data_IF_323787396693
#
_entry.id   IF_323787396693
#
_cell.length_a   1.000
_cell.length_b   1.000
_cell.length_c   1.000
_cell.angle_alpha   90.00
_cell.angle_beta   90.00
_cell.angle_gamma   90.00
#
_symmetry.space_group_name_H-M   'P 1'
#
loop_
_entity.id
_entity.type
_entity.pdbx_description
1 polymer ?
#
# COMPACT_ATOMS: atom_id res chain seq x y z
N UNK A 1 -40.68 -38.24 -34.22
CA UNK A 1 -41.29 -37.76 -35.22
C UNK A 1 -42.99 -37.26 -34.00
N UNK A 2 -44.09 -36.52 -35.23
CA UNK A 2 -44.97 -36.31 -35.29
C UNK A 2 -45.39 -35.68 -33.70
N UNK A 3 -46.04 -34.37 -33.91
CA UNK A 3 -47.14 -33.65 -33.15
C UNK A 3 -48.21 -34.60 -32.84
N UNK A 4 -49.18 -33.92 -32.03
CA UNK A 4 -50.68 -34.19 -31.84
C UNK A 4 -51.29 -33.24 -30.98
N UNK A 5 -51.84 -32.19 -31.43
CA UNK A 5 -52.68 -30.91 -30.86
C UNK A 5 -54.00 -31.48 -30.88
N UNK A 6 -54.46 -30.58 -29.51
CA UNK A 6 -56.15 -30.24 -29.32
C UNK A 6 -57.14 -31.03 -29.70
N UNK A 7 -58.61 -30.97 -28.75
CA UNK A 7 -59.46 -30.58 -28.99
C UNK A 7 -60.72 -30.95 -28.19
N UNK A 8 -61.38 -30.01 -27.26
CA UNK A 8 -62.74 -30.18 -26.86
C UNK A 8 -63.39 -28.67 -26.11
N UNK A 9 -63.52 -27.88 -26.88
CA UNK A 9 -64.88 -26.72 -26.84
C UNK A 9 -64.98 -26.62 -25.57
N UNK A 10 -65.59 -24.94 -25.95
CA UNK A 10 -66.56 -24.09 -24.73
C UNK A 10 -67.98 -24.72 -24.47
N UNK A 11 -68.50 -24.28 -23.52
CA UNK A 11 -68.76 -22.68 -23.44
C UNK A 11 -69.91 -22.61 -22.40
N UNK A 12 -69.65 -21.64 -21.31
CA UNK A 12 -71.34 -21.20 -20.50
C UNK A 12 -70.70 -19.54 -19.85
N UNK A 13 -71.52 -18.85 -19.56
CA UNK A 13 -71.23 -17.52 -19.12
C UNK A 13 -71.53 -17.09 -17.56
N UNK A 14 -71.26 -16.04 -16.92
CA UNK A 14 -71.25 -15.44 -15.66
C UNK A 14 -72.39 -15.96 -14.41
N UNK A 15 -72.39 -15.45 -13.39
CA UNK A 15 -72.47 -14.06 -12.67
C UNK A 15 -71.67 -13.83 -11.36
N UNK A 16 -70.59 -12.94 -11.52
CA UNK A 16 -70.60 -12.56 -9.73
C UNK A 16 -71.63 -12.14 -9.21
N UNK A 17 -72.15 -11.68 -7.83
CA UNK A 17 -72.45 -10.88 -7.07
C UNK A 17 -71.90 -11.05 -5.73
N UNK A 18 -70.77 -10.20 -5.47
CA UNK A 18 -69.91 -10.10 -4.32
C UNK A 18 -70.81 -9.40 -2.87
N UNK A 19 -70.10 -9.76 -1.84
CA UNK A 19 -71.26 -9.49 -1.17
C UNK A 19 -71.24 -8.02 -0.83
N UNK A 20 -70.43 -6.93 -0.58
CA UNK A 20 -70.25 -5.71 -0.76
C UNK A 20 -71.18 -5.37 -2.02
N UNK A 21 -71.34 -5.80 -3.02
CA UNK A 21 -72.27 -5.09 -3.66
C UNK A 21 -73.68 -4.64 -3.48
N UNK A 22 -74.07 -5.61 -2.25
CA UNK A 22 -75.67 -5.48 -1.64
C UNK A 22 -75.46 -4.32 -0.18
N UNK A 23 -74.26 -3.86 0.03
CA UNK A 23 -74.21 -3.08 1.37
C UNK A 23 -74.30 -1.67 0.43
N UNK A 24 -73.30 -1.56 -0.47
CA UNK A 24 -73.63 -0.57 -1.50
C UNK A 24 -74.71 0.06 -2.04
N UNK A 25 -75.80 -0.77 -2.31
CA UNK A 25 -77.17 -0.66 -2.74
C UNK A 25 -77.90 0.20 -1.52
N UNK A 26 -77.76 -0.17 -0.54
CA UNK A 26 -78.60 -0.34 0.71
C UNK A 26 -77.86 1.27 1.23
N UNK A 27 -77.15 1.74 0.95
CA UNK A 27 -76.48 3.18 1.18
C UNK A 27 -76.64 4.09 0.27
N UNK A 28 -76.74 3.68 -1.02
CA UNK A 28 -77.33 4.60 -1.82
C UNK A 28 -78.71 5.03 -1.36
N UNK A 29 -79.80 4.41 -1.02
CA UNK A 29 -81.14 4.49 -0.55
C UNK A 29 -81.08 5.69 0.25
N UNK A 30 -80.00 5.96 1.15
CA UNK A 30 -79.92 6.97 2.79
C UNK A 30 -79.58 7.88 2.56
N UNK A 31 -79.01 8.68 1.39
CA UNK A 31 -78.52 9.82 0.76
C UNK A 31 -78.90 10.70 0.07
N UNK A 32 -79.69 12.07 0.46
CA UNK A 32 -80.07 12.60 -0.37
C UNK A 32 -78.66 13.41 -1.89
N UNK A 33 -79.77 13.15 -2.99
CA UNK A 33 -79.20 13.52 -4.41
C UNK A 33 -78.07 14.74 -4.32
N UNK A 34 -78.60 15.64 -3.18
CA UNK A 34 -78.15 17.17 -3.06
C UNK A 34 -76.89 16.57 -1.90
N UNK A 35 -76.99 15.91 -1.48
CA UNK A 35 -75.40 15.50 -0.36
C UNK A 35 -74.28 14.68 -0.90
N UNK A 36 -74.88 14.08 -2.24
CA UNK A 36 -73.97 13.08 -2.91
C UNK A 36 -73.37 14.15 -4.14
N UNK A 37 -73.65 15.33 -4.68
CA UNK A 37 -73.02 16.06 -5.30
C UNK A 37 -71.96 17.28 -4.69
N UNK A 38 -72.47 17.42 -3.35
CA UNK A 38 -71.62 18.35 -2.59
C UNK A 38 -70.40 17.79 -2.16
N UNK A 39 -70.19 16.31 -1.78
CA UNK A 39 -69.07 15.76 -1.56
C UNK A 39 -68.08 14.96 -2.91
N UNK A 40 -68.91 14.94 -4.00
CA UNK A 40 -68.03 14.71 -4.58
C UNK A 40 -67.13 15.00 -5.49
N UNK A 41 -67.36 16.85 -5.56
CA UNK A 41 -66.00 17.32 -5.90
C UNK A 41 -64.67 17.36 -4.79
N UNK A 42 -65.38 17.14 -3.82
CA UNK A 42 -64.42 17.26 -2.14
C UNK A 42 -64.00 15.64 -2.47
N UNK A 43 -64.26 14.80 -2.51
CA UNK A 43 -63.87 13.38 -2.74
C UNK A 43 -62.75 13.15 -3.94
N UNK A 44 -63.59 13.90 -4.91
CA UNK A 44 -62.61 13.57 -5.73
C UNK A 44 -60.91 14.92 -6.02
N UNK A 45 -61.89 15.95 -5.92
CA UNK A 45 -60.11 16.78 -5.23
C UNK A 45 -58.84 16.19 -4.48
N UNK A 46 -59.82 15.43 -3.46
CA UNK A 46 -58.84 14.70 -2.52
C UNK A 46 -58.24 13.25 -2.59
N UNK A 47 -58.88 12.25 -3.41
CA UNK A 47 -58.25 11.54 -4.97
C UNK A 47 -57.50 12.21 -5.45
N UNK A 48 -57.27 12.88 -6.28
CA UNK A 48 -56.21 13.58 -6.98
C UNK A 48 -55.65 13.80 -6.62
N UNK A 49 -55.34 14.87 -5.60
CA UNK A 49 -54.46 15.20 -4.43
C UNK A 49 -53.83 14.16 -3.87
N UNK A 50 -54.30 13.23 -3.20
CA UNK A 50 -53.69 11.69 -3.02
C UNK A 50 -52.90 11.03 -3.97
N UNK A 51 -53.33 11.09 -4.94
CA UNK A 51 -53.20 10.14 -6.31
C UNK A 51 -51.43 11.39 -6.64
N UNK A 52 -51.57 12.41 -7.01
CA UNK A 52 -50.53 13.55 -7.34
C UNK A 52 -49.40 13.57 -5.75
N UNK A 53 -49.60 13.21 -4.69
CA UNK A 53 -48.58 13.31 -3.85
C UNK A 53 -48.03 11.83 -4.28
N UNK A 54 -48.85 10.86 -4.23
CA UNK A 54 -48.31 9.50 -4.45
C UNK A 54 -47.10 9.29 -5.22
N UNK A 55 -47.79 10.18 -6.78
CA UNK A 55 -46.63 9.66 -7.43
C UNK A 55 -45.52 10.92 -7.29
N UNK A 56 -45.69 12.16 -6.82
CA UNK A 56 -44.54 12.66 -6.36
C UNK A 56 -43.31 12.44 -5.10
N UNK A 57 -44.45 11.62 -4.56
CA UNK A 57 -43.27 10.54 -3.56
C UNK A 57 -42.82 9.63 -4.26
N UNK A 58 -43.57 9.01 -4.72
CA UNK A 58 -42.69 7.82 -6.09
C UNK A 58 -41.80 8.59 -6.84
N UNK A 59 -41.67 9.55 -7.45
CA UNK A 59 -40.73 10.56 -7.80
C UNK A 59 -39.40 10.46 -7.24
N UNK A 60 -39.86 11.69 -6.39
CA UNK A 60 -39.02 11.65 -5.12
C UNK A 60 -37.85 10.47 -4.50
N UNK A 61 -38.53 9.50 -4.39
CA UNK A 61 -37.86 8.13 -3.92
C UNK A 61 -37.28 7.69 -5.07
N UNK A 62 -37.97 7.81 -6.42
CA UNK A 62 -36.75 6.94 -7.34
C UNK A 62 -35.51 8.12 -7.74
N UNK A 63 -35.95 9.26 -7.63
CA UNK A 63 -34.56 9.91 -8.12
C UNK A 63 -33.71 10.16 -7.00
N UNK A 64 -34.35 9.77 -5.53
CA UNK A 64 -33.36 10.16 -4.38
C UNK A 64 -32.83 8.43 -4.46
N UNK A 65 -32.90 7.69 -4.70
CA UNK A 65 -32.52 6.49 -5.33
C UNK A 65 -31.78 6.35 -6.36
N UNK A 66 -32.02 6.93 -7.32
CA UNK A 66 -30.82 7.03 -9.01
C UNK A 66 -29.76 7.85 -8.22
N UNK A 67 -30.04 9.29 -7.62
CA UNK A 67 -28.95 9.78 -7.28
C UNK A 67 -28.31 8.95 -6.15
N UNK A 68 -28.63 8.37 -5.23
CA UNK A 68 -27.63 7.34 -4.53
C UNK A 68 -26.92 6.57 -4.89
N UNK A 69 -28.05 5.72 -6.02
CA UNK A 69 -27.27 4.32 -6.88
C UNK A 69 -26.22 5.38 -8.05
N UNK A 70 -26.75 6.63 -8.59
CA UNK A 70 -25.51 6.98 -9.49
C UNK A 70 -24.48 7.55 -8.74
N UNK A 71 -24.71 7.99 -7.65
CA UNK A 71 -23.41 8.89 -6.83
C UNK A 71 -22.56 7.74 -6.10
N UNK A 72 -23.22 6.43 -5.93
CA UNK A 72 -22.58 5.42 -5.37
C UNK A 72 -21.67 4.68 -6.22
N UNK A 73 -22.17 4.71 -7.75
CA UNK A 73 -21.95 3.86 -8.99
C UNK A 73 -20.43 5.41 -9.25
N UNK A 74 -20.71 6.28 -9.12
CA UNK A 74 -19.81 7.38 -9.59
C UNK A 74 -18.15 7.22 -8.34
N UNK A 75 -18.36 6.81 -7.22
CA UNK A 75 -17.44 6.63 -6.63
C UNK A 75 -17.38 5.16 -6.44
N UNK A 76 -18.13 4.29 -6.42
CA UNK A 76 -17.29 2.65 -7.15
C UNK A 76 -16.56 2.73 -8.03
N UNK A 77 -16.63 3.10 -8.78
CA UNK A 77 -16.40 3.34 -10.27
C UNK A 77 -14.80 4.32 -10.60
N UNK A 78 -14.50 4.86 -9.63
CA UNK A 78 -13.40 4.83 -9.43
C UNK A 78 -12.17 3.77 -8.82
N UNK A 79 -11.33 3.77 -10.24
CA UNK A 79 -10.47 2.61 -9.95
C UNK A 79 -9.41 3.26 -9.21
N UNK A 80 -9.31 3.10 -7.67
CA UNK A 80 -8.38 3.52 -6.72
C UNK A 80 -7.24 2.51 -6.21
N UNK A 81 -6.52 2.97 -6.39
CA UNK A 81 -4.96 2.19 -6.35
C UNK A 81 -4.59 2.63 -5.21
N UNK A 82 -4.23 1.89 -3.76
CA UNK A 82 -3.55 2.72 -2.75
C UNK A 82 -2.17 1.96 -2.42
N UNK A 83 -1.28 2.02 -1.38
CA UNK A 83 0.09 1.52 -1.34
C UNK A 83 -0.76 -0.08 -1.12
N UNK A 84 0.21 -1.09 -1.37
CA UNK A 84 0.22 -2.27 -1.37
C UNK A 84 1.01 -2.46 -0.24
N UNK A 85 0.71 -3.69 0.86
CA UNK A 85 1.42 -4.18 1.47
C UNK A 85 1.71 -5.62 0.88
N UNK A 86 2.87 -6.49 0.72
CA UNK A 86 3.02 -7.96 0.43
C UNK A 86 3.07 -8.72 1.93
N UNK A 87 2.32 -9.99 1.47
CA UNK A 87 1.88 -10.89 2.66
C UNK A 87 3.57 -11.95 2.70
N UNK A 88 3.59 -12.30 3.58
CA UNK A 88 5.00 -13.25 4.10
C UNK A 88 4.77 -14.35 3.29
N UNK A 89 4.13 -14.85 2.17
CA UNK A 89 4.52 -15.93 1.40
C UNK A 89 4.94 -15.57 0.09
N UNK A 90 5.06 -14.14 -0.37
CA UNK A 90 5.64 -13.15 -1.61
C UNK A 90 7.25 -13.47 -1.70
N UNK A 91 7.40 -13.99 -2.49
CA UNK A 91 9.39 -13.81 -2.22
C UNK A 91 9.68 -12.70 -3.14
N UNK A 92 10.72 -11.81 -2.01
CA UNK A 92 11.09 -10.51 -2.67
C UNK A 92 12.35 -10.52 -2.49
N UNK A 93 12.97 -9.62 -3.62
CA UNK A 93 14.24 -9.40 -3.61
C UNK A 93 14.46 -7.48 -3.90
N UNK A 94 15.72 -7.05 -3.35
CA UNK A 94 15.83 -5.81 -3.61
C UNK A 94 16.72 -5.00 -4.57
N UNK A 95 15.97 -4.53 -5.48
CA UNK A 95 16.66 -3.84 -6.70
C UNK A 95 17.78 -3.48 -6.57
N UNK A 96 18.57 -2.99 -5.57
CA UNK A 96 19.98 -2.75 -5.64
C UNK A 96 21.10 -3.95 -5.78
N UNK A 97 20.26 -4.90 -5.46
CA UNK A 97 20.65 -6.65 -4.81
C UNK A 97 20.92 -6.87 -6.09
N UNK A 98 19.82 -6.83 -6.74
CA UNK A 98 19.48 -7.53 -8.70
C UNK A 98 20.66 -6.39 -9.25
N UNK A 99 20.37 -5.10 -9.01
CA UNK A 99 21.13 -4.74 -9.87
C UNK A 99 22.72 -4.21 -10.39
N UNK A 100 23.34 -4.46 -8.92
CA UNK A 100 24.60 -4.70 -8.77
C UNK A 100 24.97 -5.85 -9.05
N UNK A 101 24.24 -7.23 -8.83
CA UNK A 101 24.17 -8.53 -9.30
C UNK A 101 24.32 -8.78 -11.45
N UNK A 102 23.57 -7.76 -11.81
CA UNK A 102 23.17 -7.67 -13.58
C UNK A 102 24.42 -7.18 -13.44
N UNK A 103 24.77 -5.86 -13.14
CA UNK A 103 26.03 -5.20 -13.40
C UNK A 103 27.13 -6.20 -13.50
N UNK A 104 27.37 -6.92 -11.92
CA UNK A 104 28.66 -8.04 -12.34
C UNK A 104 28.26 -8.76 -13.90
N UNK A 105 27.25 -9.25 -14.24
CA UNK A 105 27.37 -10.36 -14.62
C UNK A 105 27.11 -9.99 -16.19
N UNK A 106 26.39 -8.99 -16.29
CA UNK A 106 26.85 -8.30 -17.57
C UNK A 106 28.68 -7.67 -18.20
N UNK A 107 29.11 -7.18 -16.86
CA UNK A 107 30.88 -6.77 -17.34
C UNK A 107 31.38 -8.44 -17.35
N UNK A 108 30.98 -9.31 -16.92
CA UNK A 108 31.43 -10.65 -17.25
C UNK A 108 30.79 -11.19 -18.85
N UNK A 109 30.30 -10.76 -19.59
CA UNK A 109 29.49 -10.94 -20.68
C UNK A 109 28.43 -12.23 -20.86
N UNK A 110 28.09 -12.47 -18.97
CA UNK A 110 27.20 -13.38 -18.93
C UNK A 110 25.65 -12.94 -18.62
N UNK A 111 24.70 -13.33 -18.72
CA UNK A 111 23.22 -13.42 -18.53
C UNK A 111 22.52 -13.66 -17.37
N UNK A 112 21.71 -12.84 -16.76
CA UNK A 112 20.95 -13.47 -15.93
C UNK A 112 19.93 -14.74 -15.65
N UNK A 113 20.00 -15.58 -15.13
CA UNK A 113 19.62 -17.33 -15.11
C UNK A 113 18.12 -16.66 -14.46
N UNK A 114 17.27 -16.84 -15.43
CA UNK A 114 15.61 -16.93 -15.24
C UNK A 114 15.25 -17.40 -14.29
N UNK A 115 15.50 -19.02 -14.31
CA UNK A 115 15.21 -19.60 -12.92
C UNK A 115 15.17 -18.83 -11.49
N UNK A 116 16.35 -18.06 -11.27
CA UNK A 116 16.38 -17.64 -10.23
C UNK A 116 15.94 -15.88 -10.11
N UNK A 117 15.65 -15.31 -11.37
CA UNK A 117 15.25 -13.75 -11.61
C UNK A 117 14.38 -14.35 -12.80
N UNK A 118 12.90 -14.11 -12.23
CA UNK A 118 11.72 -13.74 -13.18
C UNK A 118 11.58 -12.77 -13.89
N UNK A 119 12.25 -11.79 -13.90
CA UNK A 119 12.82 -10.42 -14.61
C UNK A 119 13.78 -9.96 -14.90
N UNK A 120 14.20 -9.64 -16.26
CA UNK A 120 15.57 -9.15 -15.82
C UNK A 120 15.60 -7.71 -17.02
N UNK A 121 16.33 -6.34 -16.36
CA UNK A 121 16.17 -5.16 -17.44
C UNK A 121 17.79 -5.18 -17.62
N UNK A 122 18.13 -4.07 -18.55
CA UNK A 122 19.55 -3.07 -18.72
C UNK A 122 19.55 -2.28 -17.31
N UNK A 123 20.78 -2.49 -16.98
CA UNK A 123 21.26 -1.46 -15.54
C UNK A 123 21.86 -0.57 -16.30
N UNK A 124 22.83 -0.31 -17.14
CA UNK A 124 23.17 0.73 -17.83
C UNK A 124 21.95 1.55 -18.68
N UNK A 125 21.15 1.91 -18.05
CA UNK A 125 19.76 3.21 -18.59
C UNK A 125 20.67 4.88 -18.06
N UNK A 126 20.01 5.93 -19.23
CA UNK A 126 20.28 7.50 -18.91
C UNK A 126 19.64 7.23 -17.89
N UNK A 127 19.68 9.00 -17.38
CA UNK A 127 18.71 9.38 -16.43
C UNK A 127 17.22 10.06 -17.64
N UNK A 128 15.80 9.16 -17.13
CA UNK A 128 14.77 9.63 -18.20
C UNK A 128 14.86 11.32 -17.58
N UNK A 129 14.34 11.84 -18.98
CA UNK A 129 14.32 13.60 -19.17
C UNK A 129 12.99 13.68 -18.38
N UNK A 130 12.93 14.46 -17.47
CA UNK A 130 11.97 15.74 -16.86
C UNK A 130 12.27 15.07 -15.01
N UNK A 131 11.26 15.78 -14.82
CA UNK A 131 11.29 15.61 -12.83
C UNK A 131 10.46 14.33 -12.43
N UNK A 132 11.08 13.70 -11.32
CA UNK A 132 10.27 12.52 -10.76
C UNK A 132 8.31 12.46 -10.95
N UNK A 133 8.07 13.81 -10.45
CA UNK A 133 6.58 13.72 -10.42
C UNK A 133 5.66 14.11 -11.99
N UNK A 134 6.48 14.83 -12.54
CA UNK A 134 6.05 14.18 -14.06
C UNK A 134 5.59 12.84 -14.84
N UNK A 135 7.27 12.21 -14.36
CA UNK A 135 7.07 10.72 -14.84
C UNK A 135 6.18 10.00 -14.31
N UNK A 136 5.98 10.29 -12.75
CA UNK A 136 4.82 9.45 -11.97
C UNK A 136 3.53 9.97 -12.66
N UNK A 137 3.14 10.85 -13.35
CA UNK A 137 2.38 11.25 -13.43
C UNK A 137 1.72 10.48 -14.83
N UNK A 138 2.91 10.58 -16.32
CA UNK A 138 3.04 9.55 -17.38
C UNK A 138 2.46 8.30 -17.21
N UNK A 139 3.60 8.05 -16.19
CA UNK A 139 3.33 6.31 -15.82
C UNK A 139 2.05 5.62 -14.80
N UNK A 140 0.99 6.64 -14.32
CA UNK A 140 -0.03 6.32 -13.86
C UNK A 140 -0.81 6.43 -14.92
N UNK A 141 -0.60 7.47 -15.89
CA UNK A 141 -1.81 8.00 -17.07
C UNK A 141 -1.52 6.73 -17.58
N UNK A 142 -1.10 6.03 -18.25
CA UNK A 142 -1.05 4.67 -19.23
C UNK A 142 -1.06 3.33 -18.45
N UNK A 143 -1.53 3.27 -17.35
CA UNK A 143 -2.15 2.86 -16.05
C UNK A 143 -1.11 2.08 -15.70
N UNK A 144 0.02 2.52 -15.25
CA UNK A 144 1.01 2.02 -14.25
C UNK A 144 1.67 0.40 -14.87
N UNK A 145 2.25 0.26 -16.41
CA UNK A 145 2.47 -0.60 -17.02
C UNK A 145 3.92 -0.91 -16.96
N UNK A 146 4.68 -2.13 -17.27
CA UNK A 146 6.31 -1.99 -17.73
C UNK A 146 6.09 -1.78 -19.23
N UNK A 147 5.49 -1.51 -19.75
CA UNK A 147 5.17 -1.54 -21.57
C UNK A 147 5.37 -0.20 -21.57
N UNK A 148 5.22 1.05 -20.67
CA UNK A 148 5.25 2.68 -20.81
C UNK A 148 6.65 3.07 -21.41
N UNK A 149 6.53 3.81 -22.26
CA UNK A 149 7.48 4.09 -23.11
C UNK A 149 8.62 5.15 -22.37
N UNK A 150 8.56 5.64 -20.65
CA UNK A 150 9.51 5.43 -20.38
C UNK A 150 10.26 4.39 -19.73
N UNK A 151 9.93 3.55 -19.80
CA UNK A 151 10.70 2.25 -19.46
C UNK A 151 11.28 1.56 -20.56
N UNK A 152 11.47 2.16 -21.78
CA UNK A 152 11.57 1.40 -23.08
C UNK A 152 13.13 1.20 -22.65
N UNK A 153 13.86 2.06 -22.34
CA UNK A 153 15.60 1.57 -22.66
C UNK A 153 15.93 0.78 -21.52
N UNK A 154 14.62 0.69 -20.10
CA UNK A 154 15.14 -0.90 -19.42
C UNK A 154 15.15 -1.89 -20.19
N UNK A 155 14.14 -1.91 -21.39
CA UNK A 155 14.01 -3.43 -21.85
C UNK A 155 13.89 -4.72 -21.26
N UNK A 156 12.76 -4.49 -20.17
CA UNK A 156 12.64 -5.60 -19.33
C UNK A 156 11.93 -6.70 -20.21
N UNK A 157 12.62 -7.84 -19.41
CA UNK A 157 12.05 -9.53 -19.91
C UNK A 157 11.88 -10.27 -18.85
N UNK A 158 10.74 -10.90 -19.00
CA UNK A 158 10.28 -12.03 -18.51
C UNK A 158 9.20 -12.68 -19.46
N UNK A 159 8.85 -14.31 -18.66
CA UNK A 159 8.26 -15.05 -19.32
C UNK A 159 6.46 -14.03 -19.11
N UNK A 160 6.30 -13.70 -20.04
CA UNK A 160 4.43 -13.06 -20.62
C UNK A 160 3.41 -14.40 -20.28
N UNK A 161 4.16 -15.81 -20.58
CA UNK A 161 3.29 -16.68 -20.27
C UNK A 161 3.14 -17.24 -19.16
N UNK A 162 3.95 -16.56 -18.17
CA UNK A 162 3.69 -17.05 -16.71
C UNK A 162 3.68 -16.02 -15.90
N UNK A 163 4.17 -15.07 -16.21
CA UNK A 163 3.80 -13.68 -15.26
C UNK A 163 3.27 -12.56 -16.11
N UNK A 164 2.19 -11.85 -14.82
CA UNK A 164 1.95 -10.61 -15.09
C UNK A 164 2.53 -9.52 -14.48
N UNK A 165 2.98 -8.94 -15.15
CA UNK A 165 3.86 -7.57 -14.18
C UNK A 165 2.54 -6.39 -13.99
N UNK A 166 2.67 -6.14 -12.37
CA UNK A 166 2.55 -4.59 -12.22
C UNK A 166 3.34 -3.45 -11.74
N UNK A 167 3.27 -2.43 -11.98
CA UNK A 167 3.75 -1.41 -10.82
C UNK A 167 3.04 -1.07 -9.76
N UNK A 168 3.90 -1.27 -8.45
CA UNK A 168 3.09 -0.75 -6.89
C UNK A 168 3.67 0.40 -6.31
N UNK A 169 3.56 0.51 -5.38
CA UNK A 169 3.99 1.78 -3.92
C UNK A 169 5.03 2.67 -5.57
N UNK A 170 4.57 3.49 -5.35
CA UNK A 170 5.42 4.63 -6.22
C UNK A 170 5.74 5.65 -5.06
N UNK A 171 6.37 5.78 -4.89
CA UNK A 171 7.62 6.78 -3.98
C UNK A 171 8.41 8.11 -4.29
N UNK A 172 8.26 9.33 -4.49
CA UNK A 172 8.91 10.49 -4.51
C UNK A 172 9.80 10.77 -3.39
N UNK A 173 10.87 11.10 -3.84
CA UNK A 173 12.51 11.12 -2.56
C UNK A 173 12.51 12.73 -2.71
N UNK A 174 12.57 13.03 -1.40
CA UNK A 174 12.63 14.72 -1.21
C UNK A 174 14.45 14.69 -1.06
N UNK A 175 15.17 13.60 -0.42
CA UNK A 175 16.31 13.54 -0.45
C UNK A 175 17.11 13.84 -1.83
N UNK A 176 17.42 12.44 -2.12
CA UNK A 176 17.14 12.37 -3.71
C UNK A 176 16.15 12.93 -4.39
N UNK A 177 15.87 14.08 -5.19
CA UNK A 177 14.99 14.72 -5.45
C UNK A 177 15.01 14.45 -7.04
N UNK A 178 16.10 13.52 -7.55
CA UNK A 178 16.12 13.01 -9.00
C UNK A 178 15.29 11.49 -8.93
N UNK A 179 14.89 11.16 -8.11
CA UNK A 179 14.49 9.76 -7.79
C UNK A 179 13.06 9.30 -7.73
N UNK A 180 12.90 8.42 -8.42
CA UNK A 180 11.58 7.99 -8.40
C UNK A 180 11.62 6.63 -7.79
N UNK A 181 11.42 5.87 -7.05
CA UNK A 181 11.00 4.14 -6.50
C UNK A 181 9.88 4.02 -6.94
N UNK A 182 9.49 2.75 -7.36
CA UNK A 182 8.43 1.73 -7.18
C UNK A 182 8.94 0.31 -6.78
N UNK A 183 7.56 -0.59 -6.65
CA UNK A 183 7.97 -2.08 -6.19
C UNK A 183 7.34 -2.54 -8.06
N UNK A 184 7.94 -3.58 -8.47
CA UNK A 184 7.89 -4.50 -9.68
C UNK A 184 6.77 -5.91 -9.18
N UNK A 185 5.48 -6.05 -9.04
CA UNK A 185 4.84 -7.06 -8.48
C UNK A 185 4.66 -7.90 -9.97
N UNK A 186 5.31 -9.03 -9.92
CA UNK A 186 4.53 -10.05 -10.77
C UNK A 186 3.58 -11.04 -10.12
N UNK A 187 2.90 -10.90 -10.87
CA UNK A 187 1.98 -12.22 -10.34
C UNK A 187 2.10 -13.22 -11.02
N UNK A 188 2.11 -14.86 -10.99
CA UNK A 188 2.31 -15.84 -11.58
C UNK A 188 0.40 -16.12 -11.52
N UNK A 189 0.33 -16.20 -13.31
CA UNK A 189 -0.54 -16.27 -13.59
C UNK A 189 -1.51 -18.07 -13.16
N UNK A 190 -0.94 -18.91 -12.97
CA UNK A 190 -0.92 -20.42 -12.90
C UNK A 190 -0.92 -20.75 -11.28
N UNK A 191 -0.61 -19.84 -10.00
CA UNK A 191 -0.15 -19.99 -9.13
C UNK A 191 -0.40 -18.66 -8.08
N UNK A 192 -1.06 -18.21 -7.69
CA UNK A 192 -1.24 -17.30 -6.80
C UNK A 192 -0.27 -17.22 -5.97
N UNK A 193 -0.05 -17.98 -4.92
CA UNK A 193 0.79 -18.23 -3.55
C UNK A 193 2.50 -18.07 -4.67
N UNK A 194 2.78 -18.17 -5.75
CA UNK A 194 4.13 -18.09 -6.67
C UNK A 194 4.04 -16.54 -7.21
N UNK A 195 3.98 -15.53 -5.88
CA UNK A 195 4.21 -14.09 -6.11
C UNK A 195 5.66 -13.44 -6.70
N UNK A 196 6.90 -13.04 -6.81
CA UNK A 196 7.63 -12.01 -6.78
C UNK A 196 7.78 -10.68 -6.77
N UNK A 197 8.15 -10.22 -6.11
CA UNK A 197 8.74 -8.86 -5.87
C UNK A 197 10.04 -8.25 -5.91
N UNK A 198 9.86 -7.10 -7.08
CA UNK A 198 11.14 -6.20 -7.16
C UNK A 198 11.17 -5.35 -5.99
N UNK A 199 11.40 -5.31 -5.03
CA UNK A 199 10.83 -3.94 -4.05
C UNK A 199 12.46 -2.66 -4.17
N UNK A 200 11.89 -1.43 -3.95
CA UNK A 200 12.60 -0.28 -4.21
C UNK A 200 13.29 -0.01 -5.66
N UNK A 201 12.47 -0.07 -6.53
CA UNK A 201 13.10 -0.06 -8.29
C UNK A 201 13.35 0.75 -7.88
N UNK A 202 14.26 1.97 -8.71
CA UNK A 202 14.43 3.02 -8.46
C UNK A 202 14.97 3.46 -10.10
N UNK A 203 14.42 4.37 -10.28
CA UNK A 203 14.49 5.24 -11.60
C UNK A 203 15.20 6.70 -11.60
N UNK A 204 16.32 7.33 -12.03
CA UNK A 204 17.12 8.24 -11.98
C UNK A 204 16.37 9.36 -13.14
N UNK A 205 16.03 10.52 -12.64
CA UNK A 205 15.92 11.54 -14.01
C UNK A 205 16.65 12.95 -13.79
N UNK A 206 16.74 13.66 -14.64
CA UNK A 206 17.47 14.64 -15.70
C UNK A 206 17.41 16.04 -14.30
N UNK A 207 15.85 16.08 -14.12
CA UNK A 207 15.70 17.17 -13.21
C UNK A 207 15.28 17.30 -12.08
N UNK A 208 15.75 18.00 -10.86
CA UNK A 208 15.22 17.41 -9.21
C UNK A 208 13.45 17.87 -9.04
N UNK A 209 13.27 17.26 -8.51
CA UNK A 209 11.63 17.55 -7.24
C UNK A 209 11.69 19.14 -7.90
N UNK A 210 10.82 19.82 -7.56
CA UNK A 210 9.66 21.11 -7.49
C UNK A 210 10.32 21.66 -6.22
N UNK A 211 11.35 22.34 -5.89
CA UNK A 211 11.86 23.17 -5.05
C UNK A 211 10.70 23.95 -3.72
N UNK A 212 9.76 24.18 -4.52
CA UNK A 212 8.47 24.91 -3.27
C UNK A 212 7.92 23.88 -3.27
N UNK A 213 7.19 23.07 -3.80
CA UNK A 213 6.37 22.06 -3.29
C UNK A 213 6.74 20.55 -2.12
N UNK A 214 8.54 20.92 -2.34
CA UNK A 214 9.22 19.74 -1.41
C UNK A 214 10.23 20.67 -0.63
N UNK A 215 9.77 22.06 -0.59
CA UNK A 215 10.62 22.84 0.31
C UNK A 215 10.62 22.34 2.03
N UNK A 216 11.72 22.72 2.67
CA UNK A 216 12.13 22.80 3.72
C UNK A 216 10.70 22.79 4.55
N UNK A 217 10.69 23.74 4.51
CA UNK A 217 9.24 24.52 5.05
C UNK A 217 7.67 23.51 5.27
N UNK A 218 7.96 23.13 3.85
CA UNK A 218 6.66 21.97 3.63
C UNK A 218 6.71 20.65 4.47
N UNK A 219 8.08 20.14 4.18
CA UNK A 219 8.55 18.77 4.83
C UNK A 219 7.95 19.14 6.57
N UNK A 220 8.54 20.09 7.34
CA UNK A 220 8.09 20.52 8.53
C UNK A 220 7.22 20.52 9.12
N UNK A 221 6.25 21.21 8.15
CA UNK A 221 4.55 21.12 8.26
C UNK A 221 3.97 19.51 8.19
N UNK A 222 4.59 18.77 7.29
CA UNK A 222 3.84 17.53 7.35
C UNK A 222 4.55 16.76 8.17
N UNK A 223 5.76 16.74 8.94
CA UNK A 223 6.32 16.19 10.03
C UNK A 223 5.40 16.17 11.21
N UNK A 224 4.67 17.59 11.69
CA UNK A 224 4.02 18.07 12.70
C UNK A 224 2.33 17.51 12.74
N UNK A 225 2.27 18.07 11.19
CA UNK A 225 0.85 17.73 11.01
C UNK A 225 0.44 15.91 11.28
N UNK A 226 1.12 14.85 11.16
CA UNK A 226 0.67 13.95 11.59
C UNK A 226 1.29 13.40 12.76
N UNK A 227 0.82 13.14 14.24
CA UNK A 227 1.31 13.01 15.49
C UNK A 227 2.16 11.78 15.69
N UNK A 228 1.55 10.48 14.30
CA UNK A 228 1.73 9.58 14.44
C UNK A 228 3.28 9.34 13.88
N UNK A 229 3.90 10.30 12.82
CA UNK A 229 5.40 10.52 12.41
C UNK A 229 5.99 10.85 13.46
N UNK A 230 5.87 11.88 14.26
CA UNK A 230 6.21 12.67 15.12
C UNK A 230 6.95 11.46 16.49
N UNK A 231 5.66 10.82 17.07
CA UNK A 231 5.88 9.78 17.77
C UNK A 231 6.59 8.59 17.27
N UNK A 232 6.34 8.31 16.06
CA UNK A 232 7.37 7.06 15.41
C UNK A 232 9.30 7.68 15.51
N UNK A 233 9.32 9.07 15.49
CA UNK A 233 10.52 9.47 15.03
C UNK A 233 10.90 9.82 15.74
N UNK A 234 10.70 9.90 17.05
CA UNK A 234 11.11 10.07 18.83
C UNK A 234 10.94 8.65 19.88
N UNK A 235 10.18 7.61 18.96
CA UNK A 235 10.69 6.19 19.29
C UNK A 235 11.96 6.06 19.16
N UNK A 236 12.73 5.80 20.95
CA UNK A 236 14.03 5.66 20.77
C UNK A 236 14.96 4.16 20.82
N UNK A 237 13.35 3.01 21.35
CA UNK A 237 13.45 2.24 21.94
C UNK A 237 12.55 1.13 20.83
N UNK A 238 12.72 0.91 19.32
CA UNK A 238 12.26 0.03 18.70
C UNK A 238 12.67 -1.38 18.89
N UNK A 239 12.02 -2.16 18.91
CA UNK A 239 12.28 -3.69 19.73
C UNK A 239 12.38 -4.52 17.56
N UNK A 240 13.82 -4.82 17.93
CA UNK A 240 13.53 -5.28 16.51
C UNK A 240 13.75 -6.59 16.77
N UNK A 241 12.41 -8.04 15.78
CA UNK A 241 12.60 -8.89 16.47
C UNK A 241 13.25 -9.57 15.39
N UNK A 242 14.17 -10.56 15.70
CA UNK A 242 15.15 -11.69 15.01
C UNK A 242 14.66 -12.42 14.71
N UNK A 243 13.82 -12.73 13.60
CA UNK A 243 13.84 -14.14 13.78
C UNK A 243 14.54 -15.44 12.96
N UNK A 244 14.73 -16.52 13.66
CA UNK A 244 15.51 -17.41 13.70
C UNK A 244 14.88 -18.86 13.59
N UNK A 245 15.90 -20.02 12.85
CA UNK A 245 15.24 -21.56 12.94
C UNK A 245 15.31 -21.86 14.72
N UNK A 246 16.21 -21.68 15.08
CA UNK A 246 16.92 -21.70 16.41
C UNK A 246 16.14 -21.12 17.59
N UNK A 247 15.97 -21.88 18.52
CA UNK A 247 15.29 -21.36 20.02
C UNK A 247 16.66 -20.95 20.06
N UNK A 248 16.75 -19.14 20.51
CA UNK A 248 17.72 -18.08 20.99
C UNK A 248 17.82 -19.15 22.65
N UNK A 249 19.17 -19.52 23.13
CA UNK A 249 19.25 -19.26 24.25
C UNK A 249 19.59 -18.40 25.03
N UNK A 250 19.21 -17.37 26.25
CA UNK A 250 19.10 -16.15 26.60
C UNK A 250 20.60 -16.14 27.39
N UNK A 251 21.42 -17.16 27.10
CA UNK A 251 22.74 -17.19 27.76
C UNK A 251 23.66 -16.96 26.36
N UNK A 252 23.81 -15.82 25.79
CA UNK A 252 24.11 -14.94 24.63
C UNK A 252 25.53 -15.18 24.08
N UNK A 253 26.76 -16.27 25.14
CA UNK A 253 28.26 -16.37 24.45
C UNK A 253 28.41 -17.75 23.88
N UNK A 254 27.89 -18.42 23.94
CA UNK A 254 28.32 -19.61 23.48
C UNK A 254 26.74 -20.45 21.94
N UNK A 255 26.45 -19.06 22.18
CA UNK A 255 24.72 -19.97 21.20
C UNK A 255 25.04 -19.48 19.68
N UNK A 256 25.16 -20.66 18.92
CA UNK A 256 25.06 -20.52 17.78
C UNK A 256 23.41 -19.22 16.97
N UNK A 257 23.14 -19.08 17.95
CA UNK A 257 21.64 -18.11 17.06
C UNK A 257 22.35 -16.56 17.14
N UNK A 258 23.96 -16.60 17.80
CA UNK A 258 24.03 -15.14 18.26
C UNK A 258 25.33 -15.05 17.32
N UNK A 259 25.73 -15.89 17.36
CA UNK A 259 27.08 -16.04 16.07
C UNK A 259 25.82 -15.84 14.50
N UNK A 260 25.36 -16.49 14.11
CA UNK A 260 24.02 -16.06 12.90
C UNK A 260 24.03 -14.34 13.17
N UNK A 261 23.24 -13.66 13.87
CA UNK A 261 23.49 -12.50 14.06
C UNK A 261 24.39 -11.61 14.45
N UNK A 262 25.70 -12.10 15.06
CA UNK A 262 26.44 -11.30 14.51
C UNK A 262 27.07 -10.79 13.19
N UNK A 263 27.27 -12.19 12.31
CA UNK A 263 27.47 -12.59 11.00
C UNK A 263 26.50 -11.57 9.96
N UNK A 264 25.28 -11.93 10.53
CA UNK A 264 24.21 -10.90 9.86
C UNK A 264 24.51 -9.15 9.89
N UNK A 265 24.66 -8.89 10.91
CA UNK A 265 25.37 -7.20 11.25
C UNK A 265 26.40 -7.20 10.38
N UNK A 266 27.91 -8.24 10.81
CA UNK A 266 28.89 -8.10 10.30
C UNK A 266 28.69 -7.61 8.40
N UNK A 267 28.19 -8.41 7.77
CA UNK A 267 27.32 -8.32 6.59
C UNK A 267 26.67 -7.26 6.16
N UNK A 268 25.65 -6.60 7.04
CA UNK A 268 25.51 -5.54 6.50
C UNK A 268 26.36 -4.54 6.77
N UNK A 269 27.09 -4.11 7.79
CA UNK A 269 28.18 -3.22 7.99
C UNK A 269 28.94 -2.57 6.94
N UNK A 270 29.61 -3.86 6.68
CA UNK A 270 30.81 -4.61 5.62
C UNK A 270 30.56 -4.22 4.33
N UNK A 271 29.24 -4.72 3.37
CA UNK A 271 29.10 -4.87 2.56
C UNK A 271 27.74 -4.20 1.63
N UNK A 272 27.16 -3.34 2.86
CA UNK A 272 25.93 -2.92 2.95
C UNK A 272 25.90 -1.56 2.48
N UNK A 273 26.04 -1.14 3.95
CA UNK A 273 26.19 0.22 4.48
C UNK A 273 27.34 0.98 3.65
N UNK A 274 28.38 0.62 3.41
CA UNK A 274 28.98 1.63 2.62
C UNK A 274 29.37 1.49 1.08
N UNK A 275 28.72 0.63 0.85
CA UNK A 275 28.09 0.28 -0.98
C UNK A 275 27.40 1.11 -1.33
N UNK A 276 27.80 1.90 -2.54
CA UNK A 276 27.22 2.84 -3.63
C UNK A 276 26.15 2.04 -3.98
N UNK A 277 26.22 1.11 -4.48
CA UNK A 277 24.93 0.64 -5.45
C UNK A 277 23.38 0.40 -4.80
N UNK A 278 23.57 0.19 -3.40
CA UNK A 278 22.63 0.07 -2.22
C UNK A 278 22.59 1.87 -1.60
N UNK A 279 20.88 2.25 -1.91
CA UNK A 279 20.95 3.83 -1.54
C UNK A 279 20.34 3.33 0.13
N UNK A 280 19.87 4.66 0.64
CA UNK A 280 19.49 4.40 2.53
C UNK A 280 18.20 4.07 2.18
N UNK A 281 17.30 3.31 1.42
CA UNK A 281 16.14 2.82 1.44
C UNK A 281 16.30 1.01 1.33
N UNK A 282 17.33 0.97 0.36
CA UNK A 282 18.17 -0.60 0.09
C UNK A 282 18.39 -0.70 1.44
N UNK A 283 19.27 -0.16 2.22
CA UNK A 283 20.16 -0.62 3.51
C UNK A 283 19.22 -0.96 4.29
N UNK A 284 18.29 -0.15 4.58
CA UNK A 284 17.11 -0.05 5.93
C UNK A 284 16.18 -1.36 5.41
N UNK A 285 16.00 -1.42 4.43
CA UNK A 285 14.78 -2.90 3.71
C UNK A 285 15.72 -3.75 3.98
N UNK A 286 17.35 -4.14 3.43
CA UNK A 286 18.10 -5.47 3.68
C UNK A 286 18.41 -5.81 5.19
N UNK A 287 18.11 -4.95 5.90
CA UNK A 287 17.81 -5.39 7.41
C UNK A 287 16.36 -5.98 7.51
N UNK A 288 15.64 -5.62 7.26
CA UNK A 288 14.09 -5.84 7.21
C UNK A 288 13.47 -7.16 6.60
N UNK A 289 13.98 -7.11 5.26
CA UNK A 289 13.31 -7.74 3.91
C UNK A 289 13.73 -9.25 5.21
N UNK A 290 12.26 -10.33 4.02
CA UNK A 290 12.05 -11.50 4.36
C UNK A 290 13.20 -12.18 2.65
N UNK A 291 14.10 -12.74 3.06
CA UNK A 291 15.31 -13.55 1.93
C UNK A 291 13.93 -14.53 1.22
N UNK A 292 14.28 -15.07 0.10
CA UNK A 292 13.89 -15.85 -0.82
C UNK A 292 13.32 -17.14 0.12
N UNK A 293 12.18 -17.77 0.49
CA UNK A 293 11.99 -18.85 0.83
C UNK A 293 12.17 -20.32 0.43
N UNK A 294 13.10 -20.44 -0.46
CA UNK A 294 13.80 -21.12 -1.24
C UNK A 294 15.29 -21.38 -0.52
N UNK A 295 15.80 -20.78 0.18
CA UNK A 295 17.32 -20.48 1.35
C UNK A 295 16.95 -20.65 2.46
N UNK A 296 16.95 -21.61 2.56
CA UNK A 296 16.68 -22.36 4.09
C UNK A 296 18.08 -21.78 4.82
N UNK A 297 19.24 -21.45 4.44
CA UNK A 297 19.48 -21.01 5.63
C UNK A 297 19.81 -18.96 5.30
N UNK A 298 18.88 -18.78 5.00
CA UNK A 298 18.42 -17.21 5.11
C UNK A 298 17.51 -17.02 5.80
N UNK A 299 16.67 -17.87 6.24
CA UNK A 299 15.76 -17.63 7.55
C UNK A 299 15.64 -16.32 8.69
N UNK A 300 16.96 -15.73 8.54
CA UNK A 300 17.49 -15.00 9.94
C UNK A 300 17.18 -13.27 8.99
N UNK A 301 16.41 -12.80 9.58
CA UNK A 301 15.95 -11.56 9.59
C UNK A 301 15.59 -10.92 10.72
N UNK A 302 15.31 -9.28 10.51
CA UNK A 302 14.56 -8.59 11.55
C UNK A 302 13.33 -8.40 10.86
N UNK A 303 12.20 -8.27 12.18
CA UNK A 303 11.05 -7.42 11.46
C UNK A 303 11.32 -6.34 12.42
N UNK A 304 10.93 -5.29 12.32
CA UNK A 304 10.85 -4.01 12.96
C UNK A 304 9.73 -3.51 13.69
N UNK A 305 8.79 -4.26 13.24
CA UNK A 305 7.28 -4.45 14.04
C UNK A 305 6.89 -6.03 14.05
N UNK A 306 5.99 -5.97 15.18
CA UNK A 306 5.03 -7.94 15.88
C UNK A 306 4.13 -7.87 14.87
N UNK A 307 3.30 -7.13 13.86
CA UNK A 307 2.35 -7.67 12.93
C UNK A 307 3.12 -7.75 11.66
N UNK A 308 2.69 -8.82 10.76
CA UNK A 308 3.23 -9.37 9.18
C UNK A 308 2.92 -8.17 8.43
N UNK A 309 2.05 -7.09 9.17
CA UNK A 309 1.62 -6.03 8.42
C UNK A 309 3.66 -5.42 8.14
N UNK A 310 4.53 -5.69 6.51
CA UNK A 310 5.32 -5.04 6.36
C UNK A 310 5.19 -3.34 6.12
N UNK A 311 5.71 -2.84 7.27
CA UNK A 311 5.94 -1.45 7.09
C UNK A 311 6.31 -0.50 5.91
N UNK A 312 5.55 -0.20 5.22
CA UNK A 312 5.70 0.80 3.87
C UNK A 312 6.99 2.01 4.49
N UNK A 313 7.03 1.88 6.04
CA UNK A 313 8.12 2.74 6.83
C UNK A 313 9.52 1.71 6.59
N UNK A 314 10.61 2.80 6.16
CA UNK A 314 11.49 2.85 6.25
C UNK A 314 12.30 3.38 6.53
N UNK A 315 13.23 3.83 7.55
CA UNK A 315 13.52 5.09 8.71
C UNK A 315 14.24 5.14 8.80
N UNK A 316 15.44 4.25 8.29
CA UNK A 316 16.86 4.71 8.86
C UNK A 316 17.83 5.29 7.69
N UNK A 317 18.50 6.15 7.74
CA UNK A 317 19.72 6.39 7.20
C UNK A 317 20.98 6.22 7.85
N UNK A 318 21.39 5.17 8.18
CA UNK A 318 22.26 4.46 9.03
C UNK A 318 23.89 5.62 8.81
N UNK A 319 24.51 6.44 9.97
CA UNK A 319 25.71 6.91 9.80
C UNK A 319 26.64 5.83 9.91
N UNK A 320 27.65 6.27 8.99
CA UNK A 320 29.15 5.43 8.64
C UNK A 320 29.55 4.83 9.83
N UNK A 321 29.73 4.74 10.98
CA UNK A 321 29.81 4.06 12.47
C UNK A 321 28.94 2.71 12.67
N UNK A 322 28.11 2.23 11.53
CA UNK A 322 27.14 1.00 11.57
C UNK A 322 26.59 0.87 12.39
N UNK A 323 26.22 -0.52 12.75
CA UNK A 323 25.64 -0.88 13.58
C UNK A 323 25.85 -2.01 14.27
N UNK A 324 25.99 -2.07 15.92
CA UNK A 324 27.04 -2.30 17.07
C UNK A 324 26.00 -3.22 17.48
N UNK A 325 26.65 -4.91 18.03
CA UNK A 325 25.72 -5.84 18.83
C UNK A 325 25.94 -5.55 20.43
N UNK A 326 25.05 -5.14 21.59
CA UNK A 326 25.32 -4.83 22.66
C UNK A 326 24.43 -5.53 23.52
N UNK A 327 25.18 -6.69 24.44
CA UNK A 327 24.68 -7.10 25.62
C UNK A 327 24.64 -5.57 27.32
N UNK A 328 23.67 -5.59 27.58
CA UNK A 328 23.02 -4.66 28.28
C UNK A 328 22.54 -5.56 29.46
N UNK A 329 23.25 -5.80 30.82
CA UNK A 329 22.96 -5.76 32.07
C UNK A 329 22.29 -5.06 32.94
N UNK A 330 20.72 -5.19 33.29
CA UNK A 330 20.58 -4.36 34.59
C UNK A 330 20.33 -4.92 35.75
N UNK A 331 20.55 -4.22 36.36
CA UNK A 331 20.02 -4.71 38.28
C UNK A 331 19.39 -4.17 38.39
N UNK A 332 17.86 -4.37 38.52
CA UNK A 332 16.50 -3.46 39.10
C UNK A 332 15.81 -4.13 40.26
N UNK A 333 15.41 -3.92 41.43
CA UNK A 333 15.18 -4.29 42.36
C UNK A 333 15.58 -6.09 43.11
N UNK A 334 16.95 -6.58 42.66
CA UNK A 334 17.98 -7.43 42.85
C UNK A 334 17.15 -8.49 41.89
N UNK A 335 16.47 -8.14 40.81
CA UNK A 335 16.27 -8.73 39.47
C UNK A 335 17.41 -8.56 38.45
N UNK A 336 18.11 -9.61 38.16
CA UNK A 336 19.51 -9.39 36.65
C UNK A 336 18.67 -9.54 35.39
N UNK A 337 18.31 -8.97 34.95
CA UNK A 337 18.47 -8.56 33.28
C UNK A 337 19.54 -8.65 32.34
N UNK A 338 19.20 -9.51 31.49
CA UNK A 338 20.18 -9.71 30.47
C UNK A 338 19.37 -9.31 29.20
N UNK A 339 19.75 -8.24 28.29
CA UNK A 339 19.13 -7.68 27.36
C UNK A 339 20.13 -7.90 26.00
N UNK A 340 19.78 -8.13 25.11
CA UNK A 340 20.53 -7.80 23.75
C UNK A 340 20.38 -6.53 22.82
N UNK A 341 21.38 -5.59 22.27
CA UNK A 341 20.38 -4.71 21.22
C UNK A 341 21.53 -4.19 20.35
N UNK A 342 20.70 -3.58 19.12
CA UNK A 342 21.11 -3.19 18.49
C UNK A 342 20.90 -1.28 18.34
N UNK A 343 22.71 -0.91 18.79
CA UNK A 343 23.09 0.42 18.89
C UNK A 343 23.61 1.32 17.44
N UNK A 344 22.94 2.28 17.01
CA UNK A 344 23.31 2.98 15.65
C UNK A 344 22.88 3.90 15.80
N UNK A 345 23.36 4.94 15.11
CA UNK A 345 23.58 6.79 15.37
C UNK A 345 22.63 6.62 13.65
N UNK A 346 21.53 7.06 13.53
CA UNK A 346 20.95 7.23 11.97
C UNK A 346 20.33 8.68 12.05
N UNK A 347 19.82 9.07 10.53
CA UNK A 347 19.06 10.24 10.74
C UNK A 347 17.46 9.56 10.46
N UNK A 348 16.35 10.09 11.00
CA UNK A 348 14.95 9.37 11.11
C UNK A 348 14.24 10.08 9.69
N UNK A 349 13.88 9.32 8.75
CA UNK A 349 12.47 9.21 7.68
C UNK A 349 11.32 8.93 7.57
N UNK A 350 10.45 9.80 7.42
CA UNK A 350 9.49 9.35 7.70
C UNK A 350 8.97 9.51 6.24
N UNK A 351 7.12 8.89 5.97
CA UNK A 351 6.30 8.62 5.23
C UNK A 351 4.97 10.04 4.63
N UNK A 352 5.17 10.11 3.62
CA UNK A 352 3.78 10.92 3.55
C UNK A 352 3.03 10.51 2.40
N UNK A 353 1.79 10.11 3.03
CA UNK A 353 1.26 9.89 1.84
C UNK A 353 0.04 10.58 1.23
N UNK A 354 0.17 10.74 -0.03
CA UNK A 354 -1.19 11.47 -0.86
C UNK A 354 -1.29 10.79 -1.91
N UNK A 355 -2.44 11.45 -2.51
CA UNK A 355 -3.59 11.10 -3.79
C UNK A 355 -3.47 12.08 -4.80
N UNK A 356 -2.81 11.13 -6.33
CA UNK A 356 -2.75 12.04 -7.66
C UNK A 356 -4.31 11.35 -7.77
N UNK A 357 -5.23 12.36 -8.37
CA UNK A 357 -6.12 12.30 -9.39
C UNK A 357 -5.86 12.50 -10.62
N UNK A 358 -6.14 11.65 -11.40
CA UNK A 358 -5.88 12.12 -13.27
C UNK A 358 -7.00 12.10 -13.61
N UNK A 359 -7.03 12.51 -14.78
CA UNK A 359 -7.82 13.58 -15.91
C UNK A 359 -9.05 11.99 -15.99
N UNK A 360 -8.90 10.68 -16.16
CA UNK A 360 -9.95 9.70 -16.04
C UNK A 360 -10.21 9.48 -14.74
N UNK A 361 -10.46 10.35 -14.07
CA UNK A 361 -10.93 10.11 -12.65
C UNK A 361 -10.70 9.24 -12.00
N UNK A 362 -9.70 8.28 -12.18
CA UNK A 362 -8.60 7.36 -11.27
C UNK A 362 -7.96 8.34 -10.22
N UNK A 363 -7.78 7.17 -9.30
CA UNK A 363 -7.30 7.92 -7.70
C UNK A 363 -5.99 7.12 -8.10
N UNK A 364 -4.86 7.71 -7.39
CA UNK A 364 -3.80 6.74 -6.89
C UNK A 364 -2.64 7.25 -5.82
N UNK A 365 -2.78 6.18 -4.60
CA UNK A 365 -2.04 6.84 -3.54
C UNK A 365 -0.49 6.65 -4.17
N UNK A 366 0.14 7.73 -3.46
CA UNK A 366 1.85 7.84 -3.91
C UNK A 366 2.34 7.85 -2.45
N UNK A 367 3.63 7.70 -2.58
CA UNK A 367 4.31 8.21 -1.19
C UNK A 367 5.25 9.17 -1.52
N UNK A 368 5.53 10.09 -0.68
CA UNK A 368 6.87 10.91 -0.46
C UNK A 368 7.82 10.18 1.02
N UNK A 369 8.92 10.13 0.22
CA UNK A 369 10.00 10.10 1.51
C UNK A 369 10.62 10.99 1.98
N UNK A 370 10.23 11.80 3.52
CA UNK A 370 11.37 12.72 3.50
C UNK A 370 11.41 13.07 4.97
N UNK A 371 12.88 13.99 4.97
CA UNK A 371 13.89 13.52 5.86
C UNK A 371 12.83 14.57 8.07
N UNK A 372 13.04 13.75 8.79
CA UNK A 372 12.35 14.04 10.12
C UNK A 372 13.21 15.39 10.53
N UNK A 373 12.38 16.74 10.38
CA UNK A 373 12.99 17.73 11.10
C UNK A 373 11.30 18.70 11.45
N UNK A 374 11.40 19.16 12.26
CA UNK A 374 10.54 20.25 12.55
C UNK A 374 10.78 21.69 12.52
N UNK A 375 9.56 22.53 12.95
CA UNK A 375 9.99 23.94 12.71
C UNK A 375 10.90 24.42 14.47
N UNK A 376 10.90 23.46 14.92
CA UNK A 376 11.97 23.94 16.19
C UNK A 376 13.00 23.39 15.99
N UNK A 377 13.72 22.80 14.54
CA UNK A 377 14.70 22.28 14.27
C UNK A 377 15.68 23.61 12.96
N UNK A 378 14.12 24.57 12.75
CA UNK A 378 14.71 25.79 11.97
C UNK A 378 16.01 26.40 12.85
N UNK A 379 17.14 26.39 12.18
CA UNK A 379 18.18 27.45 12.41
C UNK A 379 17.88 29.12 11.24
N UNK A 380 18.99 30.09 11.33
CA UNK A 380 18.51 31.54 10.47
C UNK A 380 20.31 32.14 10.40
N UNK A 381 21.14 31.03 9.11
CA UNK A 381 22.08 31.53 8.50
C UNK A 381 22.01 31.84 7.67
N UNK A 382 22.77 33.36 7.51
CA UNK A 382 22.96 34.48 6.36
C UNK A 382 21.44 34.52 5.78
N UNK A 383 20.63 34.97 6.38
CA UNK A 383 19.20 35.19 6.73
C UNK A 383 18.32 34.28 5.64
N UNK A 384 18.72 32.93 5.56
CA UNK A 384 18.13 32.05 5.14
C UNK A 384 17.89 30.78 6.14
N UNK A 385 16.57 30.30 6.01
CA UNK A 385 16.39 29.30 6.66
C UNK A 385 16.92 27.96 6.47
N UNK A 386 17.09 27.35 7.50
CA UNK A 386 17.99 26.12 7.52
C UNK A 386 17.58 25.36 8.55
N UNK A 387 17.23 23.81 7.58
CA UNK A 387 16.60 22.67 8.87
C UNK A 387 17.80 21.34 8.54
N UNK A 388 17.99 21.34 9.86
CA UNK A 388 18.74 20.01 9.82
C UNK A 388 18.16 18.75 10.28
N UNK A 389 18.17 17.95 9.35
CA UNK A 389 17.96 16.38 9.81
C UNK A 389 18.26 15.91 11.36
N UNK A 390 17.78 15.62 11.89
CA UNK A 390 18.26 15.52 13.54
C UNK A 390 18.94 13.49 13.70
N UNK A 391 19.77 14.07 14.13
CA UNK A 391 20.91 12.01 14.28
C UNK A 391 19.96 11.81 15.17
N UNK A 392 19.59 10.72 15.41
CA UNK A 392 19.24 9.95 16.65
C UNK A 392 20.39 8.68 17.05
N UNK A 393 20.43 8.36 18.41
CA UNK A 393 21.20 7.49 18.61
C UNK A 393 20.21 6.39 18.97
N UNK A 394 19.99 5.21 18.76
CA UNK A 394 19.37 4.00 18.91
C UNK A 394 19.95 3.35 19.94
N UNK A 395 19.18 2.53 20.84
CA UNK A 395 19.74 1.01 21.66
C UNK A 395 18.40 0.64 21.50
N UNK A 396 18.29 0.02 20.73
CA UNK A 396 17.31 -0.77 20.01
C UNK A 396 17.12 -2.88 20.60
N UNK A 397 16.36 -3.06 21.47
CA UNK A 397 16.24 -4.51 21.95
C UNK A 397 16.28 -5.67 20.72
N UNK A 398 16.51 -6.60 21.06
CA UNK A 398 16.32 -7.40 20.13
C UNK A 398 15.33 -8.66 20.92
N UNK A 399 14.09 -9.19 20.39
CA UNK A 399 13.37 -10.11 20.81
C UNK A 399 13.87 -11.37 19.52
N UNK A 400 14.31 -12.22 20.34
CA UNK A 400 14.29 -13.73 19.13
C UNK A 400 12.92 -14.24 18.80
N UNK A 401 12.56 -14.28 17.66
CA UNK A 401 10.72 -15.46 17.15
C UNK A 401 11.53 -16.59 16.65
N UNK A 402 11.32 -17.61 17.23
CA UNK A 402 11.52 -18.84 16.32
C UNK A 402 10.36 -18.71 14.90
N UNK A 403 10.77 -19.39 13.95
CA UNK A 403 10.11 -19.29 12.63
C UNK A 403 9.52 -20.24 12.77
N UNK A 404 9.83 -21.60 13.60
CA UNK A 404 8.89 -22.90 13.62
C UNK A 404 7.30 -22.78 14.46
N UNK A 405 7.38 -21.75 15.12
CA UNK A 405 6.37 -21.24 15.80
C UNK A 405 5.38 -21.08 14.77
N UNK A 406 4.11 -22.30 14.90
CA UNK A 406 3.08 -21.83 13.92
C UNK A 406 1.53 -21.38 14.64
N UNK A 407 2.41 -19.93 15.35
CA UNK A 407 1.13 -19.16 16.37
C UNK A 407 1.58 -17.92 15.74
N UNK A 408 2.33 -17.60 14.53
CA UNK A 408 2.77 -15.82 14.38
C UNK A 408 1.66 -16.05 12.77
N UNK A 409 0.16 -16.42 13.04
CA UNK A 409 -0.29 -15.43 11.79
C UNK A 409 -1.68 -14.64 12.15
#
# INVERSE_FOLDING_TARGET
MKKLRNSTWRTTMSKNSDPLDQWEQEIKRRVSIEDQLLHKDIGTKIAKQKKIKKILFITLSVAGIVTIVGATIGVTSRKKMELVTYDDYIDVSLYSQINSKFKELYLDGKQPDKKNYPITWNVNTKPILGEPFEILKKILSEGAKLDNEIFKEFNFKYDASQWNPRLTNFFLDAINRKHLHFDIYLENKKNLNQSYVVRNFTIETTNVLDNEMFSETQIAKWNEQDPNISKAALTKNWNFYYVTKTNANLNFENDKTFEELRNKISNFNNRILNNNDYNYVDKSLWLTSHPKKTDEAELNYFKLFQSDVRDWFVPFNFLSQGIQLKKIEKNENNIFTKTLNLEFKSTFYTIVKNKLILKNKSSYEYAIYVPFFTNKDKTIKDGKEIYQPRVFEYSCPITFVNSNYKKFK
#
